data_IF_061389279472
#
_entry.id   IF_061389279472
#
_cell.length_a   1.000
_cell.length_b   1.000
_cell.length_c   1.000
_cell.angle_alpha   90.00
_cell.angle_beta   90.00
_cell.angle_gamma   90.00
#
_symmetry.space_group_name_H-M   'P 1'
#
loop_
_entity.id
_entity.type
_entity.pdbx_description
1 polymer ?
#
# COMPACT_ATOMS: atom_id res chain seq x y z
N UNK A 1 -17.09 -16.97 -2.99
CA UNK A 1 -18.22 -16.50 -2.74
C UNK A 1 -18.80 -15.38 -3.34
N UNK A 2 -19.06 -16.39 -3.69
CA UNK A 2 -20.11 -15.58 -4.37
C UNK A 2 -20.08 -14.67 -4.25
N UNK A 3 -20.46 -13.78 -5.04
CA UNK A 3 -20.50 -12.87 -5.16
C UNK A 3 -20.46 -12.03 -4.20
N UNK A 4 -19.36 -10.88 -4.27
CA UNK A 4 -19.44 -10.41 -2.65
C UNK A 4 -20.04 -8.97 -2.96
N UNK A 5 -20.83 -8.38 -1.94
CA UNK A 5 -21.92 -7.07 -1.91
C UNK A 5 -20.85 -5.93 -1.99
N UNK A 6 -21.44 -5.39 -2.74
CA UNK A 6 -21.01 -3.69 -2.98
C UNK A 6 -20.58 -3.37 -2.24
N UNK A 7 -18.82 -2.57 -1.85
CA UNK A 7 -18.63 -2.37 -1.05
C UNK A 7 -17.43 -3.59 0.29
N UNK A 8 -17.61 -4.47 -0.47
CA UNK A 8 -16.31 -5.60 -0.02
C UNK A 8 -15.35 -5.30 0.43
N UNK A 9 -15.00 -5.76 1.51
CA UNK A 9 -13.25 -5.36 1.17
C UNK A 9 -12.63 -6.37 0.47
N UNK A 10 -11.27 -5.40 0.00
CA UNK A 10 -10.49 -6.41 -1.04
C UNK A 10 -9.50 -7.09 -0.02
N UNK A 11 -9.68 -8.05 0.34
CA UNK A 11 -8.50 -8.70 1.25
C UNK A 11 -7.27 -8.67 0.69
N UNK A 12 -6.58 -8.78 -0.57
CA UNK A 12 -5.12 -8.41 -0.88
C UNK A 12 -4.98 -7.03 -0.69
N UNK A 13 -6.10 -5.80 -0.89
CA UNK A 13 -5.79 -4.49 -0.73
C UNK A 13 -5.62 -4.08 1.09
N UNK A 14 -6.63 -5.29 1.71
CA UNK A 14 -6.26 -4.44 2.96
C UNK A 14 -4.90 -5.45 3.26
N UNK A 15 -4.08 -6.33 3.23
CA UNK A 15 -3.02 -7.08 3.37
C UNK A 15 -1.71 -6.22 2.61
N UNK A 16 -2.21 -5.83 1.98
CA UNK A 16 -1.12 -4.85 0.86
C UNK A 16 -0.71 -3.70 1.82
N UNK A 17 -1.64 -2.98 2.76
CA UNK A 17 -2.00 -2.19 3.19
C UNK A 17 -1.28 -2.16 4.71
N UNK A 18 -1.34 -3.42 4.93
CA UNK A 18 -0.91 -3.81 6.17
C UNK A 18 0.73 -4.22 6.19
N UNK A 19 0.76 -4.49 5.18
CA UNK A 19 2.17 -4.97 4.67
C UNK A 19 3.02 -3.44 4.65
N UNK A 20 2.34 -2.78 4.21
CA UNK A 20 3.00 -1.30 3.76
C UNK A 20 3.16 -0.74 5.14
N UNK A 21 2.44 -0.67 6.11
CA UNK A 21 2.68 -0.30 7.46
C UNK A 21 3.50 -0.64 8.27
N UNK A 22 3.93 -2.13 7.85
CA UNK A 22 4.82 -2.94 8.98
C UNK A 22 6.44 -2.61 8.36
N UNK A 23 6.44 -2.37 7.14
CA UNK A 23 7.78 -1.69 6.39
C UNK A 23 8.46 -0.60 7.23
N UNK A 24 7.46 0.14 6.87
CA UNK A 24 7.30 1.27 7.55
C UNK A 24 7.71 1.68 9.27
N UNK A 25 6.87 0.63 9.74
CA UNK A 25 7.25 0.71 11.40
C UNK A 25 8.91 -0.28 11.31
N UNK A 26 9.36 -0.89 10.31
CA UNK A 26 10.32 -1.42 10.91
C UNK A 26 11.82 -0.37 10.29
N UNK A 27 11.28 0.12 9.36
CA UNK A 27 12.19 1.12 8.89
C UNK A 27 12.51 2.63 10.33
N UNK A 28 10.93 2.91 10.87
CA UNK A 28 11.02 3.56 12.12
C UNK A 28 11.86 3.10 13.26
N UNK A 29 12.18 1.66 13.58
CA UNK A 29 12.19 1.39 14.63
C UNK A 29 13.73 0.52 13.94
N UNK A 30 14.66 0.83 13.07
CA UNK A 30 16.33 1.00 12.96
C UNK A 30 16.16 1.63 12.00
N UNK A 31 16.41 2.82 12.27
CA UNK A 31 16.76 3.86 11.54
C UNK A 31 18.67 4.13 10.94
N UNK A 32 19.24 3.21 11.83
CA UNK A 32 20.63 2.64 11.40
C UNK A 32 20.46 1.79 10.29
N UNK A 33 20.00 0.92 9.71
CA UNK A 33 19.50 0.16 9.00
C UNK A 33 19.94 0.26 7.63
N UNK A 34 20.70 -0.23 6.49
CA UNK A 34 20.47 0.54 5.14
C UNK A 34 19.07 -0.21 4.57
N UNK A 35 19.02 -0.28 3.34
CA UNK A 35 17.82 -0.69 2.63
C UNK A 35 17.64 -1.89 2.72
N UNK A 36 18.80 -2.39 2.14
CA UNK A 36 19.15 -3.84 2.09
C UNK A 36 18.94 -4.63 3.32
N UNK A 37 19.61 -4.06 4.37
CA UNK A 37 19.23 -4.71 5.62
C UNK A 37 17.84 -5.04 5.82
N UNK A 38 17.35 -3.74 5.43
CA UNK A 38 15.85 -4.06 5.99
C UNK A 38 14.94 -4.89 5.51
N UNK A 39 15.37 -4.48 4.40
CA UNK A 39 14.56 -5.75 3.25
C UNK A 39 14.97 -7.10 3.71
N UNK A 40 15.67 -7.66 4.09
CA UNK A 40 16.43 -8.67 4.34
C UNK A 40 15.55 -9.34 5.50
N UNK A 41 15.45 -7.97 6.13
CA UNK A 41 14.90 -8.81 7.55
C UNK A 41 12.98 -8.49 7.56
N UNK A 42 13.12 -7.96 6.37
CA UNK A 42 11.48 -7.88 6.79
C UNK A 42 11.04 -9.15 5.52
N UNK A 43 12.20 -9.72 4.72
CA UNK A 43 11.90 -11.00 4.25
C UNK A 43 11.33 -10.76 2.49
N UNK A 44 11.38 -9.77 2.05
CA UNK A 44 11.32 -9.47 0.60
C UNK A 44 12.90 -8.74 -0.18
N UNK A 45 12.28 -8.48 -1.52
CA UNK A 45 13.61 -7.96 -2.34
C UNK A 45 13.65 -6.46 -1.94
N UNK A 46 14.76 -6.04 -2.01
CA UNK A 46 14.47 -4.51 -2.05
C UNK A 46 13.68 -3.76 -2.99
N UNK A 47 13.25 -3.97 -4.24
CA UNK A 47 12.58 -3.24 -4.81
C UNK A 47 10.94 -3.50 -4.40
N UNK A 48 10.58 -4.73 -3.71
CA UNK A 48 9.30 -5.14 -3.06
C UNK A 48 9.17 -4.16 -1.66
N UNK A 49 10.66 -3.96 -1.34
CA UNK A 49 10.11 -3.51 0.30
C UNK A 49 10.15 -1.86 -0.25
N UNK A 50 10.48 -1.58 -0.90
CA UNK A 50 10.45 -0.11 -1.56
C UNK A 50 9.54 0.20 -1.89
N UNK A 51 8.93 -0.33 -2.70
CA UNK A 51 7.24 -0.54 -3.28
C UNK A 51 6.19 -0.49 -1.91
N UNK A 52 6.36 -1.01 -0.73
CA UNK A 52 5.89 -1.25 0.39
C UNK A 52 5.99 0.04 1.15
N UNK A 53 6.79 0.62 1.22
CA UNK A 53 7.25 1.51 2.12
C UNK A 53 6.66 2.95 1.23
N UNK A 54 6.39 2.62 -0.18
CA UNK A 54 6.29 3.67 -0.83
C UNK A 54 4.27 4.16 -0.59
N UNK A 55 3.93 2.78 -0.64
CA UNK A 55 2.15 2.69 -0.32
C UNK A 55 2.14 3.31 1.17
N UNK A 56 3.09 3.19 1.89
CA UNK A 56 2.50 3.73 3.48
C UNK A 56 2.23 4.97 3.51
N UNK A 57 2.11 5.67 2.30
CA UNK A 57 2.10 7.38 2.18
C UNK A 57 0.67 7.33 1.79
N UNK A 58 0.16 6.51 1.25
CA UNK A 58 -1.23 6.57 0.67
C UNK A 58 -1.81 7.27 1.47
N UNK A 59 -2.57 8.71 0.41
CA UNK A 59 -3.57 9.41 1.91
C UNK A 59 -4.59 8.55 2.61
N UNK A 60 -5.10 8.98 4.11
CA UNK A 60 -5.58 8.48 4.79
C UNK A 60 -6.94 8.50 3.93
N UNK A 61 -7.65 8.66 3.19
CA UNK A 61 -9.00 8.83 2.62
C UNK A 61 -9.18 7.56 1.30
N UNK A 62 -8.05 7.41 1.12
CA UNK A 62 -7.74 6.52 0.46
C UNK A 62 -7.56 5.31 0.94
N UNK A 63 -6.82 5.01 2.43
CA UNK A 63 -6.77 3.47 2.97
C UNK A 63 -8.04 3.60 3.62
N UNK A 64 -8.43 4.49 3.87
CA UNK A 64 -9.94 4.34 4.96
C UNK A 64 -11.19 3.85 3.56
N UNK A 65 -10.47 4.53 2.26
CA UNK A 65 -12.03 3.45 1.50
C UNK A 65 -11.19 2.36 1.16
N UNK A 66 -10.29 1.75 1.45
CA UNK A 66 -9.50 0.50 1.21
C UNK A 66 -10.06 -0.38 2.20
N UNK A 67 -9.93 0.10 3.66
CA UNK A 67 -10.56 -0.55 4.59
C UNK A 67 -12.06 -0.83 4.88
N UNK A 68 -12.72 0.25 4.31
CA UNK A 68 -14.03 0.26 4.80
C UNK A 68 -14.62 -1.00 3.19
N UNK A 69 -14.19 -1.08 2.36
CA UNK A 69 -14.38 -1.65 1.03
C UNK A 69 -15.42 -0.71 0.12
N UNK A 70 -14.64 0.60 0.15
CA UNK A 70 -15.38 1.46 -0.62
C UNK A 70 -14.63 1.89 -2.07
N UNK A 71 -13.25 1.34 -1.88
CA UNK A 71 -12.52 1.59 -2.80
C UNK A 71 -12.97 1.55 -4.33
N UNK A 72 -12.79 2.37 -5.61
CA UNK A 72 -12.93 1.88 -6.65
C UNK A 72 -12.96 0.56 -7.72
N UNK A 73 -13.60 0.15 -8.15
CA UNK A 73 -13.69 -0.78 -8.60
C UNK A 73 -12.27 -1.24 -9.46
N UNK A 74 -11.80 -0.13 -10.24
CA UNK A 74 -10.63 -0.39 -10.79
C UNK A 74 -9.13 -0.41 -9.86
N UNK A 75 -9.34 -0.45 -8.45
CA UNK A 75 -8.49 -0.22 -7.49
C UNK A 75 -8.07 -1.11 -7.15
N UNK A 76 -6.96 -2.23 -7.09
CA UNK A 76 -6.76 -3.54 -6.88
C UNK A 76 -5.29 -3.61 -6.20
N UNK A 77 -4.91 -4.66 -5.76
CA UNK A 77 -3.38 -4.61 -5.67
C UNK A 77 -2.59 -4.62 -6.64
N UNK A 78 -2.73 -5.48 -7.85
CA UNK A 78 -2.13 -5.85 -8.84
C UNK A 78 -1.79 -4.20 -9.26
N UNK A 79 -3.16 -3.44 -9.27
CA UNK A 79 -2.67 -1.88 -9.75
C UNK A 79 -1.75 -1.07 -8.98
N UNK A 80 -1.96 -1.46 -7.32
CA UNK A 80 -1.03 -0.61 -6.62
C UNK A 80 0.36 -1.17 -6.74
N UNK A 81 0.35 -2.13 -6.54
CA UNK A 81 2.08 -2.85 -7.35
C UNK A 81 2.64 -2.65 -8.02
N UNK A 82 2.06 -2.07 -9.06
CA UNK A 82 2.56 -1.88 -10.55
C UNK A 82 2.48 -0.03 -10.40
N UNK A 83 2.29 0.48 -9.52
CA UNK A 83 2.61 1.91 -9.69
C UNK A 83 3.99 2.54 -9.32
N UNK A 84 4.82 3.12 -10.39
CA UNK A 84 6.02 3.44 -10.28
C UNK A 84 6.08 4.25 -9.29
N UNK A 85 5.70 5.33 -9.73
CA UNK A 85 5.60 6.77 -8.65
C UNK A 85 4.45 7.03 -8.29
N UNK A 86 4.33 6.92 -6.93
CA UNK A 86 2.93 7.36 -5.97
C UNK A 86 3.51 9.10 -5.50
N UNK A 87 2.58 9.82 -5.98
CA UNK A 87 2.98 11.09 -5.58
C UNK A 87 2.64 11.30 -3.93
N UNK A 88 3.70 12.22 -3.67
CA UNK A 88 3.40 12.42 -2.20
C UNK A 88 2.36 13.44 -1.48
N UNK A 89 1.80 14.01 -2.74
CA UNK A 89 1.03 15.22 -2.65
C UNK A 89 -0.55 13.84 -2.84
N UNK A 90 -1.55 14.02 -1.88
CA UNK A 90 -2.59 13.39 -1.34
C UNK A 90 -3.65 13.43 -2.30
N UNK A 91 -3.70 14.77 -3.36
CA UNK A 91 -4.75 15.30 -4.18
C UNK A 91 -4.34 14.67 -5.20
N UNK A 92 -2.97 14.50 -5.70
CA UNK A 92 -2.44 13.57 -6.81
C UNK A 92 -2.75 12.15 -6.70
N UNK A 93 -2.79 12.08 -5.85
CA UNK A 93 -2.47 10.16 -5.39
C UNK A 93 -3.93 10.15 -5.41
N UNK A 94 -5.05 10.67 -5.22
CA UNK A 94 -6.43 10.56 -5.35
C UNK A 94 -6.68 10.50 -6.92
N UNK A 95 -6.25 12.04 -8.04
CA UNK A 95 -6.45 11.52 -9.28
C UNK A 95 -5.79 10.45 -9.83
N UNK A 96 -4.87 10.18 -9.66
CA UNK A 96 -4.02 8.99 -10.05
C UNK A 96 -4.82 7.35 -10.28
N UNK A 97 -5.41 7.72 -8.72
CA UNK A 97 -6.14 6.06 -8.88
C UNK A 97 -7.44 6.53 -8.61
N UNK A 98 -8.31 7.48 -9.47
CA UNK A 98 -9.45 7.48 -9.79
C UNK A 98 -10.21 7.47 -8.70
N UNK A 99 -10.57 8.70 -7.10
CA UNK A 99 -10.95 8.49 -6.86
C UNK A 99 -11.28 10.28 -6.46
#
# INVERSE_FOLDING_TARGET
>A
DEEEPAGSRDEQLVQLIADSFKANKLVSEHPNLDIVKLADRFGRSVPRFKRLLRLSYLSPTIIESILSGEQPSGLTSTKLNHIGNLPIDWTQQQEMLGL
#
